data_IF_513845622035
#
_entry.id   IF_513845622035
#
_cell.length_a   1.000
_cell.length_b   1.000
_cell.length_c   1.000
_cell.angle_alpha   90.00
_cell.angle_beta   90.00
_cell.angle_gamma   90.00
#
_symmetry.space_group_name_H-M   'P 1'
#
loop_
_entity.id
_entity.type
_entity.pdbx_description
1 polymer ?
#
# COMPACT_ATOMS: atom_id res chain seq x y z
N UNK A 1 -12.94 1.69 7.72
CA UNK A 1 -12.16 0.60 8.80
C UNK A 1 -10.87 1.09 8.66
N UNK A 2 -9.93 1.34 9.80
CA UNK A 2 -8.19 1.73 9.93
C UNK A 2 -7.97 0.94 10.93
N UNK A 3 -6.64 0.06 10.26
CA UNK A 3 -6.29 -1.00 11.33
C UNK A 3 -4.79 -0.62 11.08
N UNK A 4 -3.88 0.09 12.57
CA UNK A 4 -2.62 0.00 12.69
C UNK A 4 -1.66 -0.43 13.55
N UNK A 5 -0.50 -0.85 13.24
CA UNK A 5 0.72 -1.42 13.75
C UNK A 5 1.97 -0.49 13.90
N UNK A 6 2.30 -0.64 14.85
CA UNK A 6 3.54 0.17 15.53
C UNK A 6 4.15 -0.65 16.60
N UNK A 7 5.91 -1.10 16.12
CA UNK A 7 6.80 -1.54 17.29
C UNK A 7 7.57 -0.38 17.40
N UNK A 8 7.85 -0.35 18.34
CA UNK A 8 8.30 0.59 18.98
C UNK A 8 9.95 0.31 19.19
N UNK A 9 10.21 -0.63 19.05
CA UNK A 9 11.87 -1.16 19.26
C UNK A 9 12.32 -1.04 17.93
N UNK A 10 11.76 -1.27 16.67
CA UNK A 10 12.25 -1.48 15.67
C UNK A 10 11.48 0.03 14.73
N UNK A 11 11.00 0.58 15.22
CA UNK A 11 10.37 1.90 14.67
C UNK A 11 9.65 1.79 13.52
N UNK A 12 8.90 0.62 13.43
CA UNK A 12 8.20 -0.33 12.54
C UNK A 12 6.99 0.20 12.63
N UNK A 13 6.50 1.12 11.05
CA UNK A 13 4.89 1.49 11.25
C UNK A 13 4.46 0.62 10.19
N UNK A 14 2.76 0.36 10.48
CA UNK A 14 2.04 -0.31 8.62
C UNK A 14 0.97 0.34 9.08
N UNK A 15 -0.24 0.74 8.74
CA UNK A 15 -1.59 0.57 8.62
C UNK A 15 -2.07 -0.07 7.41
N UNK A 16 -3.37 -0.23 7.27
CA UNK A 16 -4.33 -0.96 6.87
C UNK A 16 -5.51 -0.10 6.92
N UNK A 17 -6.24 0.59 5.57
CA UNK A 17 -6.95 1.49 6.08
C UNK A 17 -7.90 1.36 4.53
N UNK A 18 -9.12 0.74 4.86
CA UNK A 18 -10.40 -0.09 4.00
C UNK A 18 -11.36 1.16 4.07
N UNK A 19 -11.75 1.54 2.79
CA UNK A 19 -12.81 2.25 2.40
C UNK A 19 -13.33 3.89 3.91
N UNK A 20 -12.06 4.58 4.06
CA UNK A 20 -11.87 4.91 5.09
C UNK A 20 -11.78 6.38 4.34
N UNK A 21 -12.69 7.57 4.65
CA UNK A 21 -12.70 9.14 4.30
C UNK A 21 -11.53 9.81 5.05
N UNK A 22 -10.70 9.16 5.66
CA UNK A 22 -9.72 9.64 6.69
C UNK A 22 -8.47 9.71 5.97
N UNK A 23 -8.03 9.04 4.62
CA UNK A 23 -7.61 8.15 4.15
C UNK A 23 -6.23 9.24 3.65
N UNK A 24 -6.80 10.15 3.09
CA UNK A 24 -5.78 11.46 3.03
C UNK A 24 -4.68 11.71 3.94
N UNK A 25 -5.22 11.32 5.31
CA UNK A 25 -4.61 11.77 6.29
C UNK A 25 -2.66 10.94 6.90
N UNK A 26 -2.93 9.85 5.44
CA UNK A 26 -1.86 8.66 5.57
C UNK A 26 -0.99 8.80 4.41
N UNK A 27 -1.57 9.89 3.60
CA UNK A 27 -0.78 10.02 2.23
C UNK A 27 0.17 11.27 2.51
N UNK A 28 0.75 10.55 1.67
CA UNK A 28 2.42 11.93 1.64
C UNK A 28 3.74 11.87 2.92
N UNK A 29 3.24 11.10 3.81
CA UNK A 29 3.80 10.62 4.64
C UNK A 29 5.38 10.55 4.21
N UNK A 30 6.32 11.11 4.67
CA UNK A 30 8.18 11.05 4.21
C UNK A 30 8.00 10.50 4.93
N UNK A 31 8.71 9.31 4.21
CA UNK A 31 9.80 7.90 4.41
C UNK A 31 8.81 6.95 4.30
N UNK A 32 7.28 7.36 4.15
CA UNK A 32 6.41 6.20 4.02
C UNK A 32 6.21 5.59 2.84
N UNK A 33 5.84 4.65 2.55
CA UNK A 33 5.23 3.97 1.11
C UNK A 33 4.11 3.52 0.89
N UNK A 34 3.00 3.76 0.16
CA UNK A 34 1.71 3.40 -0.03
C UNK A 34 1.64 2.20 -1.14
N UNK A 35 0.70 1.27 -1.24
CA UNK A 35 0.24 0.51 -1.93
C UNK A 35 -1.17 0.85 -2.05
N UNK A 36 -1.87 1.10 -3.04
CA UNK A 36 -3.12 1.98 -3.28
C UNK A 36 -3.93 0.52 -4.23
N UNK A 37 -5.15 -0.05 -3.92
CA UNK A 37 -6.20 -1.38 -4.25
C UNK A 37 -6.95 -0.36 -4.51
N UNK A 38 -7.79 -0.18 -5.70
CA UNK A 38 -8.85 -0.68 -6.68
C UNK A 38 -10.03 -1.67 -6.87
N UNK A 39 -10.01 -1.60 -5.42
CA UNK A 39 -11.30 -3.06 -4.95
C UNK A 39 -12.43 -2.86 -5.90
N UNK A 40 -13.05 -1.30 -6.93
CA UNK A 40 -14.41 -1.70 -7.13
C UNK A 40 -14.39 -2.25 -8.57
N UNK A 41 -15.79 -2.41 -9.31
CA UNK A 41 -15.38 -3.24 -10.75
C UNK A 41 -15.19 -2.41 -11.83
N UNK A 42 -15.19 -1.19 -11.18
CA UNK A 42 -15.14 0.12 -12.32
C UNK A 42 -13.68 0.66 -11.91
N UNK A 43 -12.72 1.61 -13.31
CA UNK A 43 -11.86 2.04 -13.47
C UNK A 43 -12.00 3.80 -12.14
N UNK A 44 -10.93 3.74 -11.62
CA UNK A 44 -10.53 5.08 -10.86
C UNK A 44 -9.56 6.19 -10.93
N UNK A 45 -9.72 7.49 -10.98
CA UNK A 45 -8.24 7.79 -11.30
C UNK A 45 -7.97 8.66 -9.88
N UNK A 46 -6.58 8.64 -10.26
CA UNK A 46 -5.46 9.46 -9.09
C UNK A 46 -4.82 10.00 -9.43
N UNK A 47 -4.16 11.29 -8.99
CA UNK A 47 -3.27 11.94 -8.96
C UNK A 47 -1.85 11.59 -8.70
N UNK A 48 -0.99 11.06 -9.18
CA UNK A 48 0.53 10.88 -9.35
C UNK A 48 1.80 11.67 -9.96
N UNK A 49 2.30 12.55 -8.82
CA UNK A 49 2.93 13.53 -9.24
C UNK A 49 2.00 14.45 -10.60
N UNK A 50 1.52 15.01 -10.16
CA UNK A 50 0.54 16.00 -11.15
C UNK A 50 0.12 15.26 -12.27
N UNK A 51 0.31 14.09 -12.23
CA UNK A 51 -0.31 13.21 -13.53
C UNK A 51 -1.51 11.93 -13.38
N UNK A 52 -2.86 12.04 -14.10
CA UNK A 52 -3.81 11.77 -13.97
C UNK A 52 -3.67 9.72 -14.16
N UNK A 53 -3.56 9.03 -13.07
CA UNK A 53 -3.59 7.51 -13.66
C UNK A 53 -4.79 7.35 -13.86
N UNK A 54 -5.28 6.49 -14.19
CA UNK A 54 -6.89 5.42 -14.65
C UNK A 54 -6.32 4.15 -13.93
N UNK A 55 -6.59 4.04 -12.85
CA UNK A 55 -6.34 2.56 -12.37
C UNK A 55 -7.37 1.49 -12.76
N UNK A 56 -7.32 0.62 -13.38
CA UNK A 56 -8.55 -0.08 -13.95
C UNK A 56 -8.76 -1.01 -12.75
N UNK A 57 -10.01 -1.59 -12.75
CA UNK A 57 -10.76 -2.57 -11.95
C UNK A 57 -10.27 -3.77 -11.26
N UNK A 58 -9.87 -3.99 -9.90
CA UNK A 58 -8.89 -5.16 -9.47
C UNK A 58 -7.34 -5.11 -10.05
N UNK A 59 -7.29 -3.79 -10.05
CA UNK A 59 -5.72 -3.17 -10.00
C UNK A 59 -4.93 -2.62 -9.02
N UNK A 60 -3.36 -3.44 -8.52
CA UNK A 60 -2.90 -2.05 -7.31
C UNK A 60 -2.11 -1.45 -7.91
N UNK A 61 -1.86 -0.25 -7.46
CA UNK A 61 -0.51 1.00 -8.05
C UNK A 61 -0.06 1.24 -6.32
N UNK A 62 1.51 1.14 -7.18
CA UNK A 62 2.38 1.36 -5.61
C UNK A 62 3.18 3.01 -5.60
N UNK A 63 3.28 3.62 -4.40
CA UNK A 63 3.79 4.71 -4.38
C UNK A 63 4.66 5.02 -3.21
N UNK A 64 5.58 5.21 -4.21
CA UNK A 64 7.59 5.42 -3.18
C UNK A 64 7.26 7.02 -2.22
N UNK A 65 7.83 7.52 -1.58
CA UNK A 65 7.88 8.60 -0.39
C UNK A 65 8.10 9.68 -0.86
N UNK A 66 9.16 9.49 -2.10
CA UNK A 66 9.01 10.85 -3.73
C UNK A 66 7.90 11.50 -4.18
N UNK A 67 7.05 10.09 -4.09
CA UNK A 67 5.56 10.95 -5.31
C UNK A 67 4.44 11.38 -4.48
N UNK A 68 3.80 12.19 -5.05
CA UNK A 68 2.83 12.57 -4.19
C UNK A 68 1.81 12.45 -4.99
N UNK A 69 0.74 11.73 -3.77
CA UNK A 69 -0.33 11.07 -4.37
C UNK A 69 -1.48 11.94 -3.69
N UNK A 70 -2.93 12.04 -4.45
CA UNK A 70 -4.22 12.90 -4.36
C UNK A 70 -5.03 12.24 -5.34
N UNK A 71 -6.25 12.27 -4.97
CA UNK A 71 -7.61 11.83 -5.60
C UNK A 71 -8.48 12.92 -6.28
N UNK A 72 -8.88 12.86 -7.20
CA UNK A 72 -10.27 13.56 -7.56
C UNK A 72 -11.27 13.50 -7.09
N UNK A 73 -11.67 12.06 -6.79
CA UNK A 73 -13.21 12.36 -5.92
C UNK A 73 -12.45 11.85 -4.43
N UNK A 74 -13.13 12.51 -3.43
CA UNK A 74 -12.34 11.91 -2.00
C UNK A 74 -13.66 10.69 -1.13
N UNK A 75 -14.27 10.76 -2.00
CA UNK A 75 -15.27 9.72 -1.46
C UNK A 75 -15.21 7.93 -2.49
N UNK A 76 -13.71 8.12 -2.52
CA UNK A 76 -13.12 6.75 -3.64
C UNK A 76 -12.86 5.68 -2.36
N UNK A 77 -13.82 4.68 -2.82
CA UNK A 77 -13.49 3.49 -2.05
C UNK A 77 -12.17 3.25 -2.28
N UNK A 78 -10.87 3.27 -2.02
CA UNK A 78 -9.73 2.76 -1.82
C UNK A 78 -9.57 1.97 -0.52
N UNK A 79 -8.87 0.57 -0.87
CA UNK A 79 -7.40 0.08 -0.18
C UNK A 79 -6.58 0.86 -0.21
N UNK A 80 -5.79 0.81 1.30
CA UNK A 80 -4.51 1.41 1.03
C UNK A 80 -3.98 0.59 2.25
N UNK A 81 -2.57 0.12 2.01
CA UNK A 81 -1.58 -0.12 2.85
C UNK A 81 -0.69 0.90 2.80
N UNK A 82 0.05 1.38 3.90
CA UNK A 82 0.82 2.41 4.23
C UNK A 82 1.83 1.90 5.43
N UNK A 83 3.38 2.08 4.85
CA UNK A 83 4.26 1.55 5.91
C UNK A 83 5.60 2.14 5.28
N UNK A 84 6.34 2.09 6.31
CA UNK A 84 7.34 2.86 6.76
C UNK A 84 8.71 1.46 6.04
N UNK A 85 10.18 2.37 5.78
CA UNK A 85 11.20 1.75 5.58
C UNK A 85 11.36 0.44 6.49
N UNK A 86 11.33 0.81 8.15
CA UNK A 86 11.75 -0.27 8.95
C UNK A 86 10.53 -1.36 8.64
N UNK A 87 9.46 -1.12 8.96
CA UNK A 87 8.57 -2.09 8.52
C UNK A 87 8.46 -2.79 7.47
N UNK A 88 9.62 -2.66 5.85
CA UNK A 88 9.65 -3.47 5.12
C UNK A 88 10.76 -3.93 5.68
N UNK A 89 12.01 -3.40 6.29
CA UNK A 89 13.09 -4.32 6.27
C UNK A 89 13.21 -5.12 6.98
N UNK A 90 12.26 -5.25 8.10
CA UNK A 90 11.64 -6.81 9.34
C UNK A 90 10.98 -8.00 8.27
N UNK A 91 10.94 -7.71 6.97
CA UNK A 91 11.09 -8.92 6.25
C UNK A 91 11.95 -9.71 5.21
N UNK A 92 13.39 -8.64 5.82
CA UNK A 92 14.20 -8.88 4.55
C UNK A 92 15.13 -10.19 5.03
N UNK A 93 14.79 -11.15 5.11
CA UNK A 93 15.68 -12.39 5.08
C UNK A 93 15.65 -13.46 3.86
N UNK A 94 14.84 -12.99 2.48
CA UNK A 94 14.57 -13.56 1.97
C UNK A 94 14.81 -12.35 0.03
N UNK A 95 16.06 -12.72 -0.55
CA UNK A 95 16.80 -12.50 -1.65
C UNK A 95 15.34 -11.47 -2.76
N UNK A 96 14.69 -12.21 -2.68
CA UNK A 96 13.46 -11.91 -3.83
C UNK A 96 13.33 -10.25 -3.56
N UNK A 97 12.73 -9.60 -2.70
CA UNK A 97 12.02 -8.75 -1.90
C UNK A 97 13.03 -7.97 -0.74
N UNK A 98 14.34 -8.08 -1.64
CA UNK A 98 15.39 -6.96 -0.86
C UNK A 98 14.93 -5.63 -1.15
N UNK A 99 15.70 -4.77 -0.31
CA UNK A 99 15.77 -3.39 -0.24
C UNK A 99 16.42 -2.55 -1.74
N UNK A 100 16.02 -3.55 -2.68
CA UNK A 100 16.64 -3.82 -4.29
C UNK A 100 15.81 -4.10 -5.07
N UNK A 101 14.42 -4.09 -4.98
CA UNK A 101 13.65 -5.32 -5.19
C UNK A 101 12.47 -4.58 -6.22
N UNK A 102 11.98 -5.51 -7.07
CA UNK A 102 10.96 -5.73 -7.80
C UNK A 102 9.67 -4.42 -7.98
N UNK A 103 9.19 -4.32 -6.82
CA UNK A 103 8.27 -3.39 -6.34
C UNK A 103 8.15 -1.74 -6.58
N UNK A 104 9.74 -1.88 -5.87
CA UNK A 104 9.92 0.20 -5.94
C UNK A 104 11.40 0.41 -6.51
N UNK A 105 11.85 -0.40 -7.08
CA UNK A 105 12.95 0.22 -8.43
C UNK A 105 12.89 1.59 -8.35
N UNK A 106 13.65 2.59 -8.12
CA UNK A 106 13.39 3.57 -8.34
C UNK A 106 13.50 4.40 -8.86
N UNK A 107 12.66 3.92 -10.07
CA UNK A 107 11.91 4.77 -11.63
C UNK A 107 11.16 4.95 -11.02
N UNK A 108 11.06 6.42 -12.04
CA UNK A 108 9.82 7.61 -11.89
C UNK A 108 8.41 7.24 -12.47
N UNK A 109 8.36 6.18 -12.69
CA UNK A 109 7.12 4.78 -12.85
C UNK A 109 6.17 3.14 -11.99
N UNK A 110 5.50 3.87 -10.78
CA UNK A 110 4.34 3.11 -10.48
C UNK A 110 4.23 2.01 -11.18
N UNK A 111 4.66 0.52 -10.67
CA UNK A 111 3.98 -0.19 -11.00
C UNK A 111 2.52 -0.61 -10.89
N UNK A 112 1.97 -1.31 -11.85
CA UNK A 112 0.39 -1.50 -11.59
C UNK A 112 0.06 -3.52 -11.86
N UNK A 113 -0.28 -3.65 -10.95
CA UNK A 113 -0.29 -5.59 -10.64
C UNK A 113 -1.71 -6.16 -11.42
N UNK A 114 -2.12 -6.89 -11.81
CA UNK A 114 -3.08 -7.26 -12.12
C UNK A 114 -3.22 -8.11 -10.71
N UNK A 115 -4.63 -8.33 -10.24
CA UNK A 115 -5.04 -9.38 -9.74
C UNK A 115 -6.12 -10.53 -10.06
N UNK A 116 -5.64 -11.66 -10.21
CA UNK A 116 -5.96 -12.83 -10.82
C UNK A 116 -8.06 -12.88 -10.27
N UNK A 117 -8.56 -13.48 -10.52
CA UNK A 117 -9.85 -13.89 -10.23
C UNK A 117 -10.33 -15.40 -8.97
N UNK A 118 -9.32 -15.69 -8.81
CA UNK A 118 -8.98 -16.99 -7.96
C UNK A 118 -7.83 -16.89 -6.67
N UNK A 119 -7.30 -15.27 -6.61
CA UNK A 119 -6.47 -14.84 -5.79
C UNK A 119 -7.54 -13.94 -4.53
N UNK A 120 -7.60 -14.28 -3.98
CA UNK A 120 -8.38 -13.24 -2.87
C UNK A 120 -7.22 -12.43 -2.20
N UNK A 121 -7.45 -11.28 -2.52
CA UNK A 121 -6.87 -10.26 -1.85
C UNK A 121 -6.11 -9.98 -0.34
N UNK A 122 -7.60 -9.90 0.38
CA UNK A 122 -7.48 -10.37 1.69
C UNK A 122 -6.26 -11.37 2.08
N UNK A 123 -5.97 -12.59 1.40
CA UNK A 123 -4.77 -13.71 1.32
C UNK A 123 -3.57 -13.02 1.11
N UNK A 124 -3.45 -12.23 -0.25
CA UNK A 124 -2.47 -11.88 -0.38
C UNK A 124 -1.94 -10.60 0.13
N UNK A 125 -2.59 -9.49 0.93
CA UNK A 125 -2.30 -8.54 2.02
C UNK A 125 -2.56 -9.48 3.30
N UNK A 126 -2.53 -10.16 3.70
CA UNK A 126 -2.19 -10.80 4.94
C UNK A 126 -0.68 -11.47 4.44
N UNK A 127 -0.52 -11.86 3.49
CA UNK A 127 0.53 -12.58 3.15
C UNK A 127 2.16 -11.67 2.94
N UNK A 128 1.64 -10.08 2.98
CA UNK A 128 2.51 -8.84 3.13
C UNK A 128 2.48 -8.02 4.75
N UNK A 129 1.65 -8.88 5.65
CA UNK A 129 1.45 -8.62 6.74
C UNK A 129 2.43 -9.57 7.77
N UNK A 130 3.47 -9.22 8.71
CA UNK A 130 4.28 -10.22 9.30
C UNK A 130 3.45 -10.87 10.00
N UNK A 131 4.12 -12.16 10.31
CA UNK A 131 2.70 -12.87 11.20
C UNK A 131 2.97 -12.63 12.80
N UNK A 132 4.11 -12.20 13.31
CA UNK A 132 4.49 -11.22 14.43
C UNK A 132 3.47 -10.04 13.98
N UNK A 133 2.89 -9.17 13.35
CA UNK A 133 2.00 -8.02 13.16
C UNK A 133 0.21 -8.96 13.10
N UNK A 134 0.41 -9.80 12.57
CA UNK A 134 -1.18 -10.74 12.64
C UNK A 134 -1.62 -11.47 13.98
N UNK A 135 -0.38 -11.59 14.82
CA UNK A 135 -1.12 -11.94 16.34
C UNK A 135 -1.03 -10.70 16.85
N UNK A 136 -0.70 -9.85 17.10
CA UNK A 136 -1.00 -8.53 17.47
C UNK A 136 -2.30 -7.86 17.04
N UNK A 137 -2.49 -8.16 15.92
CA UNK A 137 -4.04 -7.57 15.18
C UNK A 137 -5.10 -8.23 15.41
N UNK A 138 -4.75 -9.36 15.90
CA UNK A 138 -5.99 -10.24 16.17
C UNK A 138 -5.98 -10.74 18.11
N UNK A 139 -5.64 -9.90 18.77
CA UNK A 139 -5.54 -10.24 20.35
C UNK A 139 -5.92 -8.49 20.76
#
# INVERSE_FOLDING_TARGET
MTLHYKNQHLEAEFSLIVENEALKAYFNRPGYLLILWNSTDHAKNLILDNRIISVLSQRIIFSTSNQKVDFEDHRSNWVALVFNRAFYCIHTNDSEVSCNGLLFFGSNYSPILSINAGERIKSWIVRFIPQTALVNLLS
#
